data_IF_495004529495
#
_entry.id   IF_495004529495
#
_cell.length_a   1.000
_cell.length_b   1.000
_cell.length_c   1.000
_cell.angle_alpha   90.00
_cell.angle_beta   90.00
_cell.angle_gamma   90.00
#
_symmetry.space_group_name_H-M   'P 1'
#
loop_
_entity.id
_entity.type
_entity.pdbx_description
1 polymer ?
#
# COMPACT_ATOMS: atom_id res chain seq x y z
N UNK A 1 22.68 -4.17 -6.09
CA UNK A 1 21.51 -3.53 -6.89
C UNK A 1 20.49 -4.28 -6.61
N UNK A 2 18.96 -3.36 -6.36
CA UNK A 2 17.85 -4.35 -6.87
C UNK A 2 17.38 -3.94 -8.18
N UNK A 3 17.17 -4.93 -9.22
CA UNK A 3 16.95 -4.90 -10.42
C UNK A 3 15.64 -4.11 -10.25
N UNK A 4 15.75 -2.68 -11.46
CA UNK A 4 14.46 -2.34 -11.81
C UNK A 4 12.97 -3.09 -11.33
N UNK A 5 12.46 -2.69 -10.52
CA UNK A 5 10.72 -2.97 -10.58
C UNK A 5 10.23 -3.29 -11.93
N UNK A 6 9.81 -4.37 -13.15
CA UNK A 6 9.49 -3.93 -14.27
C UNK A 6 7.94 -4.93 -14.19
N UNK A 7 7.39 -3.87 -13.42
CA UNK A 7 6.16 -4.48 -12.94
C UNK A 7 5.03 -3.66 -12.83
N UNK A 8 4.29 -3.05 -13.91
CA UNK A 8 3.60 -1.89 -14.19
C UNK A 8 2.29 -2.36 -13.57
N UNK A 9 1.42 -1.17 -13.29
CA UNK A 9 -0.36 -1.79 -13.08
C UNK A 9 -0.76 -2.12 -14.34
N UNK A 10 -2.08 -3.28 -14.16
CA UNK A 10 -2.68 -3.64 -15.35
C UNK A 10 -3.61 -2.99 -15.22
N UNK A 11 -4.47 -2.95 -17.09
CA UNK A 11 -5.52 -2.04 -17.15
C UNK A 11 -6.82 -2.08 -16.13
N UNK A 12 -6.79 -0.86 -15.66
CA UNK A 12 -7.98 -1.00 -14.27
C UNK A 12 -7.88 -1.35 -13.15
N UNK A 13 -6.67 -2.29 -12.89
CA UNK A 13 -6.43 -2.37 -11.01
C UNK A 13 -6.51 -1.22 -10.50
N UNK A 14 -6.94 -1.58 -9.24
CA UNK A 14 -6.85 -0.71 -8.56
C UNK A 14 -5.75 -0.68 -7.59
N UNK A 15 -5.17 0.33 -6.97
CA UNK A 15 -3.88 1.00 -6.23
C UNK A 15 -3.48 -0.33 -5.10
N UNK A 16 -4.80 -0.63 -4.38
CA UNK A 16 -4.56 -1.78 -3.53
C UNK A 16 -3.97 -2.93 -4.14
N UNK A 17 -5.04 -3.55 -5.26
CA UNK A 17 -4.82 -4.81 -6.00
C UNK A 17 -3.25 -5.23 -6.30
N UNK A 18 -2.70 -3.69 -6.76
CA UNK A 18 -1.37 -3.40 -7.40
C UNK A 18 -0.34 -3.82 -6.38
N UNK A 19 -0.51 -3.01 -5.15
CA UNK A 19 0.14 -2.86 -4.02
C UNK A 19 0.36 -4.13 -3.20
N UNK A 20 -0.87 -5.39 -3.75
CA UNK A 20 -0.70 -6.86 -3.21
C UNK A 20 -0.03 -7.46 -3.73
N UNK A 21 -0.52 -7.08 -5.09
CA UNK A 21 0.65 -8.14 -6.32
C UNK A 21 2.15 -8.05 -5.87
N UNK A 22 2.66 -6.53 -5.99
CA UNK A 22 3.91 -6.17 -5.57
C UNK A 22 4.19 -6.85 -4.10
N UNK A 23 3.69 -7.12 -3.28
CA UNK A 23 3.67 -7.54 -2.18
C UNK A 23 3.81 -9.47 -2.12
N UNK A 24 3.37 -9.74 -2.93
CA UNK A 24 3.55 -11.15 -3.70
C UNK A 24 4.76 -11.72 -4.56
N UNK A 25 5.17 -10.66 -4.88
CA UNK A 25 6.09 -10.57 -5.98
C UNK A 25 7.39 -10.32 -4.78
N UNK A 26 7.64 -9.39 -3.37
CA UNK A 26 8.56 -9.55 -2.99
C UNK A 26 8.41 -10.08 -1.85
N UNK A 27 7.23 -10.83 -1.51
CA UNK A 27 7.40 -12.34 -0.50
C UNK A 27 8.55 -13.04 -1.33
N UNK A 28 8.13 -13.73 -2.46
CA UNK A 28 8.65 -14.35 -3.36
C UNK A 28 10.26 -14.25 -3.39
N UNK A 29 11.13 -13.14 -3.60
CA UNK A 29 12.26 -12.80 -3.54
C UNK A 29 12.74 -13.27 -2.29
N UNK A 30 12.34 -12.50 -1.08
CA UNK A 30 13.10 -12.51 -0.01
C UNK A 30 12.93 -14.00 0.73
N UNK A 31 13.86 -14.09 1.56
CA UNK A 31 13.97 -15.72 2.27
C UNK A 31 13.43 -15.95 3.32
N UNK A 32 12.65 -16.76 3.34
CA UNK A 32 11.86 -16.93 5.02
C UNK A 32 12.47 -16.65 6.16
N UNK A 33 13.66 -16.69 6.46
CA UNK A 33 14.90 -16.13 7.97
C UNK A 33 14.74 -14.31 7.45
N UNK A 34 14.59 -13.85 6.60
CA UNK A 34 14.79 -12.36 6.43
C UNK A 34 12.94 -11.95 6.89
N UNK A 35 11.96 -12.51 6.48
CA UNK A 35 11.04 -12.67 6.69
C UNK A 35 10.59 -12.41 8.27
N UNK A 36 10.85 -13.50 8.91
CA UNK A 36 10.66 -13.27 10.69
C UNK A 36 11.72 -12.72 10.96
N UNK A 37 12.87 -12.23 10.24
CA UNK A 37 13.71 -11.25 11.60
C UNK A 37 13.32 -10.16 11.68
N UNK A 38 12.40 -9.72 10.15
CA UNK A 38 11.81 -7.74 10.13
C UNK A 38 10.47 -8.35 10.81
N UNK A 39 9.85 -9.27 11.12
CA UNK A 39 8.61 -9.24 11.11
C UNK A 39 7.58 -8.96 10.30
N UNK A 40 7.67 -9.56 8.74
CA UNK A 40 7.17 -9.00 7.94
C UNK A 40 5.78 -10.01 7.31
N UNK A 41 4.32 -9.22 7.75
CA UNK A 41 3.59 -10.36 7.46
C UNK A 41 2.61 -9.29 6.50
N UNK A 42 2.44 -9.47 5.02
CA UNK A 42 1.92 -8.86 3.93
C UNK A 42 0.48 -9.40 4.62
N UNK A 43 -0.51 -8.32 4.32
CA UNK A 43 -1.69 -8.02 4.80
C UNK A 43 -2.64 -8.91 3.03
N UNK A 44 -3.20 -9.37 3.60
CA UNK A 44 -4.19 -9.66 2.19
C UNK A 44 -4.98 -8.46 1.53
N UNK A 45 -5.66 -8.34 0.35
CA UNK A 45 -6.56 -6.84 -0.30
C UNK A 45 -8.00 -7.34 0.69
N UNK A 46 -8.28 -8.50 1.26
CA UNK A 46 -9.79 -8.25 1.68
C UNK A 46 -9.56 -7.73 3.30
N UNK A 47 -8.36 -8.01 3.57
CA UNK A 47 -8.61 -7.27 5.07
C UNK A 47 -7.95 -5.83 5.04
N UNK A 48 -7.41 -5.63 4.37
CA UNK A 48 -6.75 -4.12 3.72
C UNK A 48 -8.20 -3.40 3.86
N UNK A 49 -9.23 -3.98 2.27
CA UNK A 49 -10.71 -3.25 2.24
C UNK A 49 -11.32 -3.48 3.62
N UNK A 50 -11.48 -4.47 4.18
CA UNK A 50 -12.20 -4.22 5.64
C UNK A 50 -12.00 -3.11 6.51
N UNK A 51 -10.92 -3.12 6.83
CA UNK A 51 -10.00 -2.11 7.74
C UNK A 51 -9.95 -1.37 7.31
N UNK A 52 -9.92 -0.54 5.59
CA UNK A 52 -10.28 0.67 5.22
C UNK A 52 -11.87 1.12 5.29
N UNK A 53 -12.62 0.15 5.24
CA UNK A 53 -14.25 0.09 5.37
C UNK A 53 -14.97 0.59 6.78
N UNK A 54 -14.31 0.41 7.82
CA UNK A 54 -14.58 0.75 9.21
C UNK A 54 -14.31 1.87 9.67
N UNK A 55 -13.73 2.89 8.59
CA UNK A 55 -13.36 4.25 8.51
C UNK A 55 -14.09 5.16 7.98
N UNK A 56 -14.58 6.35 8.38
CA UNK A 56 -15.67 7.47 8.07
C UNK A 56 -14.95 8.71 8.11
N UNK A 57 -15.04 9.29 7.35
CA UNK A 57 -14.70 10.40 6.90
C UNK A 57 -15.53 11.65 5.55
N UNK A 58 -15.85 13.27 6.63
CA UNK A 58 -16.29 13.59 6.08
C UNK A 58 -15.84 15.30 5.86
N UNK A 59 -14.53 14.66 6.31
CA UNK A 59 -13.56 16.33 5.61
C UNK A 59 -13.13 16.35 4.68
N UNK A 60 -12.76 17.41 3.84
CA UNK A 60 -12.26 17.64 2.32
C UNK A 60 -10.78 17.85 2.48
N UNK A 61 -10.36 17.65 3.77
CA UNK A 61 -8.50 17.46 3.86
C UNK A 61 -8.43 16.17 5.00
N UNK A 62 -7.57 15.65 4.46
CA UNK A 62 -7.01 14.43 5.21
C UNK A 62 -5.91 14.34 5.28
N UNK A 63 -4.99 13.85 6.59
CA UNK A 63 -3.98 14.18 6.64
C UNK A 63 -3.87 12.20 7.49
N UNK A 64 -2.72 11.12 6.69
CA UNK A 64 -2.43 9.85 6.79
C UNK A 64 -1.37 9.47 7.39
N UNK A 65 -0.82 9.18 8.20
CA UNK A 65 0.31 8.38 8.54
C UNK A 65 0.02 6.97 8.93
N UNK A 66 1.12 6.46 7.71
CA UNK A 66 0.95 4.78 7.69
C UNK A 66 2.55 4.34 8.29
N UNK A 67 2.66 4.24 9.29
CA UNK A 67 4.45 3.78 10.19
C UNK A 67 4.82 2.72 10.22
N UNK A 68 4.72 1.53 8.60
CA UNK A 68 5.08 0.47 7.91
C UNK A 68 3.96 0.01 6.65
N UNK A 69 4.38 0.99 6.16
CA UNK A 69 3.42 0.84 4.83
C UNK A 69 3.77 -0.19 4.05
N UNK A 70 4.89 -1.25 4.01
CA UNK A 70 5.15 -2.00 3.60
C UNK A 70 4.92 -1.53 2.16
N UNK A 71 4.20 -2.30 1.21
CA UNK A 71 3.40 -1.98 -0.21
C UNK A 71 2.82 -0.80 -0.55
N UNK A 72 2.49 -0.63 0.90
CA UNK A 72 1.21 0.66 0.47
C UNK A 72 -0.24 0.04 0.74
N UNK A 73 -0.16 -1.12 0.61
CA UNK A 73 -1.70 -1.94 0.63
C UNK A 73 -2.73 -1.35 1.42
N UNK A 74 -2.20 -0.89 2.67
CA UNK A 74 -3.63 -0.36 3.43
C UNK A 74 -3.64 1.37 3.04
N UNK A 75 -2.82 1.62 2.84
CA UNK A 75 -3.16 3.23 2.59
C UNK A 75 -3.57 3.30 1.18
N UNK A 76 -3.56 2.71 -0.02
CA UNK A 76 -4.28 2.37 -1.43
C UNK A 76 -5.66 2.52 -1.00
N UNK A 77 -6.31 0.79 -0.05
CA UNK A 77 -7.25 0.45 0.25
C UNK A 77 -8.20 1.68 0.79
N UNK A 78 -7.73 2.59 2.29
CA UNK A 78 -8.16 3.82 2.28
C UNK A 78 -8.29 5.15 1.80
N UNK A 79 -7.37 5.35 1.01
CA UNK A 79 -7.86 6.07 -0.11
C UNK A 79 -8.61 5.88 -1.12
N UNK A 80 -9.01 4.76 -2.15
CA UNK A 80 -9.55 4.08 -2.90
C UNK A 80 -11.41 4.08 -1.71
N UNK A 81 -11.20 3.77 -0.73
CA UNK A 81 -12.54 4.18 0.25
C UNK A 81 -12.81 5.06 0.15
N UNK A 82 -12.22 6.26 0.35
CA UNK A 82 -12.38 7.99 0.46
C UNK A 82 -12.72 8.45 -0.66
N UNK A 83 -12.31 7.70 -1.99
CA UNK A 83 -12.40 8.36 -3.01
C UNK A 83 -13.63 8.37 -3.37
N UNK A 84 -14.25 6.86 -3.23
CA UNK A 84 -15.42 6.36 -3.56
C UNK A 84 -16.40 6.83 -2.56
N UNK A 85 -16.74 7.03 -1.18
CA UNK A 85 -17.12 7.85 -0.05
C UNK A 85 -17.69 9.17 -0.41
N UNK A 86 -16.24 10.49 -0.53
CA UNK A 86 -16.85 11.63 -0.50
C UNK A 86 -16.35 12.30 -1.88
N UNK A 87 -17.74 12.96 -2.58
CA UNK A 87 -17.49 13.72 -2.85
C UNK A 87 -17.21 15.15 -3.33
N UNK A 88 -16.57 15.60 -1.67
CA UNK A 88 -15.90 16.68 -1.45
C UNK A 88 -14.51 16.61 -1.02
N UNK A 89 -13.87 15.31 -1.27
CA UNK A 89 -12.29 15.05 -0.89
C UNK A 89 -11.91 15.78 -1.83
N UNK A 90 -10.82 16.89 -1.29
CA UNK A 90 -9.85 18.19 -2.13
C UNK A 90 -8.69 17.16 -2.34
N UNK A 91 -8.21 16.79 -0.92
CA UNK A 91 -6.87 16.87 -0.84
C UNK A 91 -6.08 15.41 0.00
N UNK A 92 -5.57 15.13 0.13
CA UNK A 92 -4.81 14.09 0.91
C UNK A 92 -3.14 14.21 1.15
N UNK A 93 -2.85 14.31 2.84
CA UNK A 93 -1.22 14.23 2.43
C UNK A 93 -1.42 12.91 3.08
N UNK A 94 -0.28 12.19 2.35
CA UNK A 94 -0.15 10.86 3.25
C UNK A 94 1.43 10.86 3.36
N UNK A 95 1.86 10.11 5.37
CA UNK A 95 3.03 10.05 5.30
C UNK A 95 3.06 8.51 5.42
N UNK A 96 4.22 8.18 4.73
CA UNK A 96 4.25 6.26 5.12
C UNK A 96 5.81 6.31 5.29
N UNK A 97 5.80 5.58 5.78
CA UNK A 97 7.04 4.83 6.45
C UNK A 97 7.50 3.66 6.86
N UNK A 98 8.75 2.94 5.74
CA UNK A 98 9.41 2.21 6.02
C UNK A 98 10.86 1.59 6.06
N UNK A 99 10.93 0.41 6.84
CA UNK A 99 12.58 0.62 7.37
C UNK A 99 12.97 -0.41 6.50
N UNK A 100 12.49 -1.28 5.54
CA UNK A 100 13.07 -2.18 4.93
C UNK A 100 13.36 -1.75 3.75
N UNK A 101 14.73 -2.04 3.16
CA UNK A 101 15.18 -1.32 2.27
C UNK A 101 14.79 -1.95 0.89
N UNK A 102 14.72 -3.02 0.79
CA UNK A 102 14.51 -3.68 -0.22
C UNK A 102 12.98 -3.78 -0.40
N UNK A 103 11.95 -3.54 0.27
CA UNK A 103 10.99 -3.31 -0.39
C UNK A 103 10.38 -1.88 -0.60
N UNK A 104 11.19 -1.12 -0.59
CA UNK A 104 11.05 0.37 -0.74
C UNK A 104 11.26 0.57 -2.29
N UNK A 105 11.68 -0.14 -3.32
CA UNK A 105 11.15 0.26 -4.66
C UNK A 105 9.90 -0.33 -4.96
N UNK A 106 9.12 -1.64 -4.22
CA UNK A 106 8.09 -1.57 -4.54
C UNK A 106 7.10 -0.76 -3.97
N UNK A 107 7.03 0.16 -2.63
CA UNK A 107 6.20 0.69 -1.68
C UNK A 107 6.18 1.85 -3.04
N UNK A 108 7.28 2.57 -3.68
CA UNK A 108 7.68 4.21 -4.62
C UNK A 108 6.29 3.37 -5.35
N UNK A 109 6.78 2.19 -6.34
CA UNK A 109 6.04 1.71 -7.80
C UNK A 109 4.69 1.84 -7.07
N UNK A 110 3.94 1.47 -6.17
CA UNK A 110 2.76 1.75 -5.26
C UNK A 110 2.15 3.39 -5.20
N UNK A 111 3.31 4.36 -4.69
CA UNK A 111 2.84 5.29 -4.63
C UNK A 111 3.24 5.96 -6.19
N UNK A 112 3.09 5.59 -6.74
CA UNK A 112 3.32 6.61 -8.61
C UNK A 112 2.25 5.89 -9.32
N UNK A 113 1.26 4.95 -8.49
CA UNK A 113 0.47 4.58 -9.33
C UNK A 113 -0.54 5.66 -9.55
#
# INVERSE_FOLDING_TARGET
MIKAIDIHPLDNELPSHYADRLGVVYAKTVSTQHKKDNGQFFTPTEIAHFMAGLTKQTQDKLKILDPGCGTGILSSSLIETFAKQSDTLKEIELVAYETDKDILPFTQATLDY
#
